data_IF_892350826971
#
_entry.id   IF_892350826971
#
_cell.length_a   1.000
_cell.length_b   1.000
_cell.length_c   1.000
_cell.angle_alpha   90.00
_cell.angle_beta   90.00
_cell.angle_gamma   90.00
#
_symmetry.space_group_name_H-M   'P 1'
#
loop_
_entity.id
_entity.type
_entity.pdbx_description
1 polymer ?
#
# COMPACT_ATOMS: atom_id res chain seq x y z
N UNK A 1 -2.12 9.75 -18.41
CA UNK A 1 -0.45 8.66 -17.97
C UNK A 1 -0.46 8.08 -19.39
N UNK A 2 0.95 7.86 -20.10
CA UNK A 2 1.35 6.86 -20.95
C UNK A 2 2.64 6.48 -20.54
N UNK A 3 2.47 4.76 -20.05
CA UNK A 3 3.47 3.97 -19.72
C UNK A 3 4.30 3.78 -20.80
N UNK A 4 4.82 4.83 -21.08
CA UNK A 4 5.72 4.22 -22.71
C UNK A 4 6.76 5.74 -22.14
N UNK A 5 8.27 5.17 -22.77
CA UNK A 5 9.35 6.33 -22.57
C UNK A 5 9.27 7.49 -23.93
N UNK A 6 8.04 6.89 -24.62
CA UNK A 6 7.28 8.09 -25.83
C UNK A 6 7.16 9.14 -25.81
N UNK A 7 7.62 10.40 -26.56
CA UNK A 7 7.24 11.22 -26.06
C UNK A 7 5.81 11.70 -25.81
N UNK A 8 4.84 12.16 -25.20
CA UNK A 8 3.39 12.87 -25.37
C UNK A 8 2.87 13.98 -26.80
N UNK A 9 2.10 12.93 -27.61
CA UNK A 9 1.61 13.69 -28.73
C UNK A 9 1.47 15.34 -28.43
N UNK A 10 1.78 16.15 -29.05
CA UNK A 10 0.91 17.31 -28.53
C UNK A 10 -0.41 17.30 -28.53
N UNK A 11 -0.88 17.97 -27.21
CA UNK A 11 -2.62 18.48 -27.20
C UNK A 11 -3.04 16.99 -26.46
N UNK A 12 -2.21 16.53 -26.24
CA UNK A 12 -2.58 15.36 -25.17
C UNK A 12 -2.90 14.89 -23.91
N UNK A 13 -1.84 15.76 -23.19
CA UNK A 13 -1.78 15.85 -22.11
C UNK A 13 -2.68 16.52 -20.80
N UNK A 14 -3.69 16.09 -20.23
CA UNK A 14 -4.44 16.21 -19.32
C UNK A 14 -3.84 16.52 -18.16
N UNK A 15 -4.26 17.07 -17.41
CA UNK A 15 -4.19 17.32 -15.73
C UNK A 15 -5.18 16.39 -15.01
N UNK A 16 -4.62 15.10 -14.32
CA UNK A 16 -5.32 14.19 -13.78
C UNK A 16 -4.92 14.03 -12.19
N UNK A 17 -6.26 13.60 -11.51
CA UNK A 17 -6.17 13.90 -10.06
C UNK A 17 -5.57 12.25 -9.96
N UNK A 18 -4.58 11.83 -8.52
CA UNK A 18 -4.01 10.87 -8.49
C UNK A 18 -4.43 10.30 -7.18
N UNK A 19 -3.95 8.84 -7.19
CA UNK A 19 -4.74 8.57 -5.43
C UNK A 19 -3.31 8.03 -5.20
N UNK A 20 -2.47 8.62 -4.08
CA UNK A 20 -1.40 7.42 -3.61
C UNK A 20 -1.30 6.98 -2.78
N UNK A 21 -0.98 5.69 -2.30
CA UNK A 21 -1.24 4.56 -1.14
C UNK A 21 -0.11 5.33 -0.07
N UNK A 22 -0.16 5.41 1.23
CA UNK A 22 0.74 5.86 2.07
C UNK A 22 1.10 4.75 3.14
N UNK A 23 -0.24 3.85 3.73
CA UNK A 23 -0.07 2.74 4.80
C UNK A 23 -1.26 1.93 4.44
N UNK A 24 -1.39 0.91 4.78
CA UNK A 24 -2.06 -0.15 4.99
C UNK A 24 -1.99 -1.09 6.49
N UNK A 25 -2.86 -0.19 7.26
CA UNK A 25 -2.58 -1.11 8.85
C UNK A 25 -3.63 -2.33 8.82
N UNK A 26 -3.76 -2.48 10.13
CA UNK A 26 -3.99 -3.78 10.32
C UNK A 26 -4.60 -3.69 12.01
N UNK A 27 -5.74 -3.19 12.14
CA UNK A 27 -6.35 -3.51 13.80
C UNK A 27 -7.31 -4.51 13.97
N UNK A 28 -6.94 -4.66 15.04
CA UNK A 28 -8.06 -6.06 15.64
C UNK A 28 -9.21 -5.44 15.71
N UNK A 29 -10.44 -6.09 15.87
CA UNK A 29 -11.61 -6.21 16.35
C UNK A 29 -11.57 -6.85 17.57
N UNK A 30 -12.36 -5.29 18.22
CA UNK A 30 -12.88 -5.75 20.02
C UNK A 30 -14.19 -6.42 19.63
N UNK A 31 -14.23 -7.45 20.83
CA UNK A 31 -14.64 -8.35 20.97
C UNK A 31 -16.57 -7.54 20.96
N UNK A 32 -16.86 -6.35 20.71
CA UNK A 32 -18.30 -6.22 20.90
C UNK A 32 -19.16 -6.08 19.86
N UNK A 33 -18.80 -6.93 18.86
CA UNK A 33 -19.63 -6.55 17.74
C UNK A 33 -19.48 -8.20 16.57
N UNK A 34 -19.07 -9.42 17.14
CA UNK A 34 -18.95 -10.25 16.30
C UNK A 34 -18.91 -11.71 17.15
N UNK A 35 -20.33 -12.38 16.41
CA UNK A 35 -20.24 -13.53 16.88
C UNK A 35 -18.95 -14.53 17.11
N UNK A 36 -19.26 -14.67 18.64
CA UNK A 36 -18.11 -15.57 18.72
C UNK A 36 -16.82 -16.10 18.17
N UNK A 37 -15.66 -14.76 17.61
CA UNK A 37 -14.71 -14.70 17.50
C UNK A 37 -13.72 -14.26 18.18
N UNK A 38 -12.61 -15.25 18.88
CA UNK A 38 -11.22 -14.54 19.63
C UNK A 38 -10.71 -12.97 19.18
N UNK A 39 -10.45 -12.41 19.76
CA UNK A 39 -9.29 -11.27 19.78
C UNK A 39 -8.02 -11.82 19.25
N UNK A 40 -7.77 -10.81 18.27
CA UNK A 40 -6.67 -11.05 17.29
C UNK A 40 -5.23 -11.07 18.00
N UNK A 41 -4.70 -12.73 18.01
CA UNK A 41 -3.13 -12.80 18.90
C UNK A 41 -2.16 -12.39 18.28
N UNK A 42 -1.80 -11.06 18.18
CA UNK A 42 -0.30 -11.23 17.84
C UNK A 42 0.89 -11.67 18.46
N UNK A 43 1.74 -12.07 18.13
CA UNK A 43 2.09 -11.41 16.52
C UNK A 43 1.41 -12.38 15.17
N UNK A 44 1.24 -11.87 14.01
CA UNK A 44 0.24 -12.24 13.19
C UNK A 44 1.33 -12.70 12.35
N UNK A 45 1.51 -13.59 11.44
CA UNK A 45 2.29 -13.93 10.60
C UNK A 45 0.74 -13.54 8.89
N UNK A 46 0.74 -12.95 8.38
CA UNK A 46 0.08 -12.58 7.40
C UNK A 46 0.55 -12.52 5.89
N UNK A 47 -0.41 -12.85 4.99
CA UNK A 47 0.09 -13.70 3.83
C UNK A 47 -0.91 -13.01 2.84
N UNK A 48 -1.08 -12.75 1.48
CA UNK A 48 -2.05 -13.08 0.57
C UNK A 48 -1.91 -11.58 0.42
N UNK A 49 -3.02 -10.50 -0.53
CA UNK A 49 -2.72 -9.64 -1.43
C UNK A 49 -3.50 -8.22 -1.31
N UNK A 50 -3.25 -6.82 -1.26
CA UNK A 50 -3.58 -5.95 -1.75
C UNK A 50 -3.53 -5.28 -2.73
N UNK A 51 -4.34 -4.72 -3.29
CA UNK A 51 -4.31 -4.13 -4.69
C UNK A 51 -5.31 -3.08 -4.40
N UNK A 52 -5.19 -2.27 -5.78
CA UNK A 52 -5.18 -0.82 -5.87
C UNK A 52 -6.02 -1.24 -7.15
N UNK A 53 -7.16 -0.75 -7.99
CA UNK A 53 -8.18 -1.17 -9.22
C UNK A 53 -8.41 0.56 -9.20
N UNK A 54 -7.55 0.80 -10.51
CA UNK A 54 -8.15 2.29 -11.46
C UNK A 54 -9.24 2.01 -12.54
N UNK A 55 -9.96 2.95 -12.61
CA UNK A 55 -10.98 3.34 -13.69
C UNK A 55 -10.53 2.95 -14.91
N UNK A 56 -8.82 3.00 -15.34
CA UNK A 56 -8.30 3.50 -16.44
C UNK A 56 -8.66 1.59 -17.37
N UNK A 57 -8.07 0.92 -16.59
CA UNK A 57 -7.72 -0.44 -17.40
C UNK A 57 -7.93 -1.65 -16.32
N UNK A 58 -8.96 -1.26 -15.52
CA UNK A 58 -9.40 -1.90 -13.89
C UNK A 58 -8.36 -3.16 -13.82
N UNK A 59 -6.96 -2.95 -13.93
CA UNK A 59 -6.03 -3.79 -13.58
C UNK A 59 -5.55 -3.63 -12.47
N UNK A 60 -5.20 -4.43 -11.37
CA UNK A 60 -5.30 -4.34 -10.14
C UNK A 60 -3.23 -4.13 -9.97
N UNK A 61 -3.11 -3.24 -9.27
CA UNK A 61 -2.25 -2.10 -9.41
C UNK A 61 -1.44 -3.05 -7.57
N UNK A 62 -0.87 -3.89 -7.49
CA UNK A 62 -0.78 -4.69 -6.49
C UNK A 62 0.09 -3.88 -5.57
N UNK A 63 0.05 -3.63 -4.55
CA UNK A 63 0.33 -2.82 -3.23
C UNK A 63 1.19 -3.72 -2.33
N UNK A 64 0.57 -4.96 -2.16
CA UNK A 64 1.03 -5.39 -0.79
C UNK A 64 0.89 -7.16 -1.31
N UNK A 65 1.91 -8.08 -1.48
CA UNK A 65 2.00 -9.56 -2.03
C UNK A 65 2.92 -9.91 -1.09
N UNK A 66 2.46 -11.12 -0.45
CA UNK A 66 3.17 -12.16 0.51
C UNK A 66 2.68 -13.64 0.02
N UNK A 67 3.44 -14.82 -0.08
CA UNK A 67 2.91 -16.07 -0.49
C UNK A 67 2.66 -16.66 1.26
N UNK A 68 2.35 -17.63 1.25
CA UNK A 68 2.39 -18.32 2.77
C UNK A 68 3.60 -18.88 3.39
N UNK A 69 4.63 -19.21 2.56
CA UNK A 69 5.67 -19.77 3.46
C UNK A 69 6.91 -17.82 3.00
N UNK A 70 6.18 -17.15 2.73
CA UNK A 70 7.08 -15.33 3.02
C UNK A 70 5.81 -14.36 3.60
N UNK A 71 5.27 -15.33 4.45
CA UNK A 71 4.35 -14.51 5.34
C UNK A 71 5.23 -13.28 6.01
N UNK A 72 4.48 -12.22 6.22
CA UNK A 72 5.28 -10.60 7.28
C UNK A 72 4.63 -11.12 8.36
N UNK A 73 5.73 -10.95 9.45
CA UNK A 73 5.36 -11.21 10.46
C UNK A 73 4.40 -9.53 11.20
N UNK A 74 3.34 -9.35 11.64
CA UNK A 74 3.00 -8.13 12.25
C UNK A 74 2.94 -8.08 13.88
N UNK A 75 3.17 -7.04 14.47
CA UNK A 75 3.38 -6.95 15.79
C UNK A 75 2.16 -6.00 16.11
N UNK A 76 1.82 -5.25 17.90
CA UNK A 76 0.63 -4.61 18.03
C UNK A 76 1.68 -3.49 18.03
N UNK A 77 2.93 -3.23 17.97
CA UNK A 77 3.63 -2.14 18.18
C UNK A 77 3.73 -1.54 16.59
N UNK A 78 4.01 -2.53 15.50
CA UNK A 78 4.09 -2.33 14.51
C UNK A 78 3.36 -3.31 13.26
N UNK A 79 1.96 -2.72 13.35
CA UNK A 79 0.76 -3.58 12.83
C UNK A 79 0.68 -2.80 11.01
N UNK A 80 1.82 -2.85 10.13
CA UNK A 80 1.48 -2.17 9.18
C UNK A 80 2.17 -3.33 7.61
N UNK A 81 1.49 -3.35 6.89
CA UNK A 81 1.70 -4.19 5.66
C UNK A 81 2.79 -3.58 4.82
N UNK A 82 3.84 -4.44 4.53
CA UNK A 82 5.30 -3.69 4.26
C UNK A 82 4.93 -3.47 2.88
N UNK A 83 4.34 -2.63 2.16
CA UNK A 83 4.07 -2.07 1.07
C UNK A 83 5.03 -1.76 0.03
N UNK A 84 4.57 -2.61 -1.42
CA UNK A 84 5.68 -3.01 -2.52
C UNK A 84 6.10 -1.64 -3.13
N UNK A 85 4.86 -0.70 -3.02
CA UNK A 85 4.18 0.52 -3.70
C UNK A 85 3.16 -0.23 -4.49
N UNK A 86 2.54 0.78 -5.10
CA UNK A 86 2.14 0.43 -6.47
C UNK A 86 3.02 0.68 -7.31
N UNK A 87 2.80 0.08 -8.92
CA UNK A 87 3.78 0.32 -9.76
C UNK A 87 3.59 1.30 -10.40
N UNK A 88 2.26 2.07 -9.93
CA UNK A 88 1.58 2.80 -10.86
C UNK A 88 0.73 4.31 -10.19
N UNK A 89 0.56 5.13 -10.37
CA UNK A 89 -0.27 6.22 -8.82
C UNK A 89 -1.50 5.66 -9.73
N UNK A 90 -3.26 5.54 -9.05
CA UNK A 90 -4.15 4.67 -9.46
C UNK A 90 -4.98 6.43 -9.64
N UNK A 91 -5.67 6.60 -11.06
CA UNK A 91 -6.31 7.64 -11.08
C UNK A 91 -7.85 7.86 -10.52
N UNK A 92 -8.01 8.76 -9.71
CA UNK A 92 -9.07 9.06 -8.81
C UNK A 92 -10.40 8.42 -9.48
N UNK A 93 -10.73 8.48 -10.75
CA UNK A 93 -12.16 8.85 -11.47
C UNK A 93 -12.93 7.77 -10.64
N UNK A 94 -11.97 6.52 -10.37
CA UNK A 94 -12.91 5.33 -9.63
C UNK A 94 -11.63 4.54 -8.99
N UNK A 95 -11.77 4.26 -7.77
CA UNK A 95 -10.46 3.65 -7.23
C UNK A 95 -11.24 2.28 -6.49
N UNK A 96 -11.03 1.29 -6.31
CA UNK A 96 -11.11 0.38 -6.00
C UNK A 96 -9.83 0.33 -5.22
N UNK A 97 -10.05 -0.49 -3.62
CA UNK A 97 -8.84 -1.39 -2.83
C UNK A 97 -9.53 -2.45 -2.50
N UNK A 98 -9.08 -3.76 -3.12
CA UNK A 98 -9.09 -4.73 -2.92
C UNK A 98 -7.94 -5.39 -1.83
N UNK A 99 -8.70 -6.47 -0.76
CA UNK A 99 -7.97 -6.81 0.22
C UNK A 99 -8.36 -8.30 0.51
N UNK A 100 -7.26 -9.44 0.13
CA UNK A 100 -7.56 -10.53 0.41
C UNK A 100 -6.06 -11.18 0.90
N UNK A 101 -6.48 -10.78 2.62
CA UNK A 101 -5.23 -11.14 3.87
C UNK A 101 -6.02 -12.38 4.44
N UNK A 102 -4.88 -13.20 5.12
CA UNK A 102 -4.99 -14.38 6.18
C UNK A 102 -3.86 -14.26 6.80
N UNK A 103 -3.75 -14.46 7.72
CA UNK A 103 -3.44 -15.30 9.18
C UNK A 103 -2.97 -16.85 9.07
N UNK A 104 -1.78 -16.48 9.07
CA UNK A 104 -0.60 -18.14 8.55
C UNK A 104 -1.16 -19.11 10.05
N UNK A 105 -1.75 -20.65 9.97
CA UNK A 105 -2.04 -21.12 10.80
C UNK A 105 -0.62 -22.36 10.86
N UNK A 106 -0.71 -23.43 11.76
CA UNK A 106 0.28 -24.47 11.93
C UNK A 106 0.36 -25.46 10.52
N UNK A 107 -1.08 -25.64 10.29
CA UNK A 107 -1.12 -25.94 8.77
C UNK A 107 -2.05 -24.93 8.38
N UNK A 108 -2.03 -25.00 6.37
CA UNK A 108 -2.88 -24.87 5.63
C UNK A 108 -4.47 -24.87 6.08
N UNK A 109 -5.11 -25.86 6.50
CA UNK A 109 -6.11 -25.94 6.82
C UNK A 109 -6.44 -24.87 8.01
N UNK A 110 -5.19 -24.28 9.28
CA UNK A 110 -5.63 -23.62 10.07
C UNK A 110 -5.82 -22.52 9.80
N UNK A 111 -5.27 -21.94 8.41
CA UNK A 111 -5.75 -20.37 8.16
C UNK A 111 -6.30 -19.52 8.09
N UNK A 112 -6.39 -18.78 8.40
CA UNK A 112 -7.66 -17.87 8.99
C UNK A 112 -7.36 -16.81 7.93
N UNK A 113 -9.23 -16.36 7.37
CA UNK A 113 -9.33 -15.09 6.75
C UNK A 113 -8.96 -13.85 7.68
N UNK A 114 -8.28 -13.30 7.26
CA UNK A 114 -8.00 -11.90 8.22
C UNK A 114 -8.80 -10.83 7.88
N UNK A 115 -9.17 -10.47 6.69
CA UNK A 115 -9.62 -9.01 5.83
C UNK A 115 -10.04 -9.76 4.61
N UNK A 116 -11.30 -10.04 3.99
CA UNK A 116 -11.49 -10.19 2.77
C UNK A 116 -12.21 -9.07 1.72
N UNK A 117 -12.23 -7.76 1.15
CA UNK A 117 -13.00 -6.65 1.00
C UNK A 117 -12.78 -5.93 -0.32
N UNK A 118 -13.34 -5.28 -1.26
CA UNK A 118 -13.36 -4.87 -2.47
C UNK A 118 -14.45 -3.31 -1.79
N UNK A 119 -13.55 -2.40 -1.69
CA UNK A 119 -14.42 -1.30 -1.23
C UNK A 119 -13.76 0.40 -2.33
N UNK A 120 -14.73 0.62 -2.76
CA UNK A 120 -14.60 1.83 -3.93
C UNK A 120 -14.36 2.91 -2.83
N UNK A 121 -13.19 3.40 -2.80
CA UNK A 121 -12.74 5.25 -2.64
C UNK A 121 -13.58 6.12 -3.36
N UNK A 122 -14.19 6.74 -3.08
CA UNK A 122 -14.60 8.02 -3.46
C UNK A 122 -13.96 8.97 -3.80
N UNK A 123 -14.24 9.57 -5.08
CA UNK A 123 -13.34 10.50 -5.00
C UNK A 123 -13.94 12.26 -3.49
N UNK A 124 -12.92 12.61 -3.26
CA UNK A 124 -13.70 13.59 -1.97
C UNK A 124 -13.27 14.94 -3.10
N UNK A 125 -14.29 15.89 -3.49
CA UNK A 125 -14.02 17.12 -4.02
C UNK A 125 -13.24 17.77 -3.15
N UNK A 126 -12.02 18.10 -3.62
CA UNK A 126 -10.90 18.85 -3.23
C UNK A 126 -10.00 19.91 -4.06
N UNK A 127 -9.53 20.91 -4.09
CA UNK A 127 -9.20 21.82 -4.74
C UNK A 127 -7.59 21.45 -4.90
N UNK A 128 -7.27 21.09 -3.65
CA UNK A 128 -6.10 21.30 -3.32
C UNK A 128 -5.23 19.62 -2.79
N UNK A 129 -4.14 19.22 -2.97
CA UNK A 129 -3.89 17.60 -2.59
C UNK A 129 -3.40 17.65 -1.35
N UNK A 130 -4.17 16.72 -0.92
CA UNK A 130 -4.44 16.59 0.69
C UNK A 130 -4.05 15.12 0.89
N UNK A 131 -3.76 14.52 2.49
CA UNK A 131 -3.95 13.41 3.16
C UNK A 131 -5.49 13.31 3.10
N UNK A 132 -6.31 11.53 2.59
CA UNK A 132 -7.32 11.25 2.97
C UNK A 132 -7.20 10.13 4.14
N UNK A 133 -7.58 9.53 4.92
CA UNK A 133 -7.67 8.59 5.91
C UNK A 133 -9.14 8.25 5.11
N UNK A 134 -8.71 6.85 4.20
CA UNK A 134 -9.62 6.16 3.51
C UNK A 134 -10.55 5.36 4.27
N UNK A 135 -10.61 5.62 5.23
CA UNK A 135 -11.35 4.99 6.11
C UNK A 135 -11.13 3.40 7.20
N UNK A 136 -12.15 3.11 8.27
CA UNK A 136 -11.64 1.93 8.62
C UNK A 136 -12.50 0.93 7.90
N UNK A 137 -12.03 -0.21 7.30
CA UNK A 137 -12.64 -1.04 6.53
C UNK A 137 -13.06 -2.62 7.74
N UNK A 138 -13.64 -3.00 8.41
CA UNK A 138 -14.09 -4.49 8.83
C UNK A 138 -14.32 -5.02 8.30
N UNK A 139 -13.36 -6.02 8.08
CA UNK A 139 -13.94 -7.54 7.01
C UNK A 139 -13.07 -8.99 8.15
N UNK A 140 -14.27 -9.49 8.40
CA UNK A 140 -13.48 -11.08 9.28
C UNK A 140 -13.24 -10.41 10.87
N UNK A 141 -11.84 -11.12 10.56
CA UNK A 141 -11.23 -10.77 11.78
C UNK A 141 -10.00 -9.71 12.16
N UNK A 142 -10.28 -8.48 11.21
CA UNK A 142 -9.67 -7.15 11.07
C UNK A 142 -10.20 -5.74 10.70
N UNK A 143 -9.88 -4.59 11.05
CA UNK A 143 -10.23 -3.37 10.43
C UNK A 143 -8.72 -2.86 9.76
N UNK A 144 -8.95 -2.74 8.55
CA UNK A 144 -7.89 -2.18 7.44
C UNK A 144 -8.17 -0.89 7.68
N UNK A 145 -7.37 0.17 8.00
CA UNK A 145 -7.45 1.22 8.32
C UNK A 145 -6.40 1.69 6.90
N UNK A 146 -6.64 2.70 6.06
CA UNK A 146 -5.86 2.85 4.83
C UNK A 146 -5.91 4.16 4.49
N UNK A 147 -4.28 4.72 4.32
CA UNK A 147 -4.39 6.04 4.52
C UNK A 147 -3.84 6.57 3.45
N UNK A 148 -4.12 7.25 2.49
CA UNK A 148 -4.45 7.95 1.13
C UNK A 148 -4.25 9.41 0.55
N UNK A 149 -3.20 9.59 0.03
CA UNK A 149 -2.78 11.15 -0.67
C UNK A 149 -3.50 11.14 -1.82
N UNK A 150 -4.35 12.70 -1.64
CA UNK A 150 -5.10 13.07 -3.03
C UNK A 150 -4.21 13.59 -3.77
N UNK A 151 -3.70 13.42 -4.93
CA UNK A 151 -2.87 14.52 -5.60
C UNK A 151 -3.19 15.05 -6.85
N UNK A 152 -3.56 16.45 -6.79
CA UNK A 152 -4.19 17.34 -7.98
C UNK A 152 -3.58 16.98 -9.16
N UNK A 153 -2.22 16.90 -9.30
CA UNK A 153 -0.86 17.44 -10.08
C UNK A 153 0.06 16.52 -10.33
N UNK A 154 -0.02 15.21 -10.17
CA UNK A 154 0.77 14.12 -9.75
C UNK A 154 1.98 14.33 -11.64
N UNK A 155 3.32 14.66 -11.53
CA UNK A 155 4.12 13.77 -12.54
C UNK A 155 4.88 12.55 -12.46
N UNK A 156 5.08 11.79 -13.02
CA UNK A 156 5.68 10.65 -13.72
C UNK A 156 7.48 10.77 -13.30
N UNK A 157 8.09 10.11 -12.16
CA UNK A 157 9.75 10.34 -12.67
C UNK A 157 10.54 9.36 -12.34
N UNK A 158 11.48 9.08 -12.98
CA UNK A 158 12.39 7.53 -12.92
C UNK A 158 13.40 8.21 -12.37
N UNK A 159 13.98 7.54 -10.88
CA UNK A 159 14.93 7.72 -10.23
C UNK A 159 16.10 6.75 -10.58
N UNK A 160 17.04 6.96 -10.87
CA UNK A 160 18.59 5.80 -11.08
C UNK A 160 19.48 6.02 -9.90
N UNK A 161 19.73 5.05 -9.17
CA UNK A 161 20.69 5.35 -7.69
C UNK A 161 21.78 4.12 -8.25
N UNK A 162 22.97 4.39 -8.18
CA UNK A 162 24.77 4.01 -8.51
C UNK A 162 25.52 4.47 -7.40
N UNK A 163 26.15 3.68 -6.60
CA UNK A 163 27.32 3.14 -5.86
C UNK A 163 28.45 3.52 -7.13
N UNK A 164 29.01 4.30 -7.14
CA UNK A 164 30.07 4.62 -7.90
C UNK A 164 31.41 4.46 -7.06
N UNK A 165 31.62 3.77 -6.49
CA UNK A 165 33.06 3.78 -5.89
C UNK A 165 32.61 3.19 -4.10
N UNK A 166 33.45 2.80 -3.58
CA UNK A 166 33.74 1.93 -2.09
C UNK A 166 32.48 1.17 -1.79
N UNK A 167 33.16 0.13 -1.00
CA UNK A 167 31.98 -0.62 -0.63
C UNK A 167 30.76 0.10 0.58
N UNK A 168 29.52 -0.50 0.32
CA UNK A 168 28.64 -0.20 1.11
C UNK A 168 28.84 -0.30 2.63
N UNK A 169 28.64 0.43 3.65
CA UNK A 169 28.98 0.53 5.06
C UNK A 169 28.18 -0.55 5.44
N UNK A 170 28.67 -1.82 6.52
CA UNK A 170 28.21 -2.89 7.34
C UNK A 170 26.88 -2.16 8.10
N UNK A 171 25.91 -2.82 7.99
CA UNK A 171 24.84 -2.08 8.94
C UNK A 171 24.19 -0.96 9.01
N UNK A 172 24.47 0.30 8.02
CA UNK A 172 24.10 1.09 6.92
C UNK A 172 22.95 0.95 5.84
N UNK A 173 21.78 1.40 6.35
CA UNK A 173 20.98 0.77 5.20
C UNK A 173 20.70 2.33 4.50
N UNK A 174 20.48 2.46 2.96
CA UNK A 174 20.17 3.54 1.93
C UNK A 174 18.50 3.11 2.05
N UNK A 175 17.80 4.52 2.36
CA UNK A 175 16.34 4.65 2.18
C UNK A 175 16.53 6.04 1.59
N UNK A 176 15.60 6.15 0.19
CA UNK A 176 15.23 6.68 -0.86
C UNK A 176 13.81 7.03 -0.64
N UNK A 177 13.45 8.29 -0.12
CA UNK A 177 12.22 8.49 -0.10
C UNK A 177 11.76 10.20 -1.27
N UNK A 178 10.21 10.19 -1.57
CA UNK A 178 9.61 11.20 -1.92
C UNK A 178 8.73 11.28 -1.03
N UNK A 179 8.62 13.24 -1.20
CA UNK A 179 7.57 13.67 -0.41
C UNK A 179 6.59 14.45 -1.54
N UNK A 180 5.34 15.13 -1.10
CA UNK A 180 5.19 15.52 -1.34
C UNK A 180 4.55 17.11 -0.26
N UNK A 181 4.79 18.72 -1.13
CA UNK A 181 4.80 19.45 -0.08
C UNK A 181 3.34 19.90 0.35
N UNK A 182 2.45 19.48 -0.10
CA UNK A 182 1.12 19.51 0.68
C UNK A 182 0.81 18.66 1.66
N UNK A 183 1.51 17.50 1.28
CA UNK A 183 1.33 16.23 2.52
C UNK A 183 2.92 16.20 3.35
N UNK A 184 3.41 17.14 4.13
CA UNK A 184 4.93 17.24 4.55
C UNK A 184 4.83 15.73 5.39
N UNK A 185 4.22 15.32 6.31
CA UNK A 185 4.24 14.19 7.10
C UNK A 185 3.78 12.85 6.39
N UNK A 186 4.15 12.71 5.32
CA UNK A 186 4.03 11.56 4.90
C UNK A 186 5.50 10.98 3.74
N UNK A 187 6.00 10.21 3.69
CA UNK A 187 6.80 9.96 2.80
C UNK A 187 6.38 8.40 1.99
N UNK A 188 6.94 8.65 0.40
CA UNK A 188 6.99 7.38 -0.37
C UNK A 188 8.27 6.76 -0.39
N UNK A 189 8.70 5.81 0.14
CA UNK A 189 9.64 5.29 0.15
C UNK A 189 9.62 4.76 -1.10
N UNK A 190 10.96 4.90 -1.59
CA UNK A 190 11.16 4.74 -3.30
C UNK A 190 12.44 3.40 -3.03
N UNK A 191 13.27 3.35 -2.94
CA UNK A 191 14.20 2.26 -2.18
C UNK A 191 14.41 2.19 -0.84
N UNK A 192 14.68 0.42 -0.32
CA UNK A 192 15.12 0.43 1.14
C UNK A 192 16.02 -0.06 0.59
N UNK A 193 17.90 -0.04 0.64
CA UNK A 193 18.77 -1.31 0.66
C UNK A 193 18.69 -2.16 2.07
N UNK A 194 18.15 -3.06 1.84
CA UNK A 194 18.24 -4.32 2.52
C UNK A 194 19.58 -4.96 3.30
N UNK A 195 20.06 -5.56 4.48
CA UNK A 195 20.93 -6.60 3.90
C UNK A 195 20.77 -7.95 4.05
N UNK A 196 22.20 -8.00 3.13
CA UNK A 196 21.73 -9.65 2.40
C UNK A 196 22.51 -10.50 3.43
N UNK A 197 21.76 -10.69 4.38
CA UNK A 197 22.33 -11.88 5.46
C UNK A 197 22.11 -13.01 4.92
N UNK A 198 23.16 -13.71 4.19
CA UNK A 198 22.91 -14.93 4.05
C UNK A 198 23.60 -16.17 5.23
#
# INVERSE_FOLDING_TARGET
MRFTDEPAPPRTAGLFETLQVFSVRVAGRTEAGAGAGAALRWPLDVFGLVAVRDGVDYNRNVIFRRARDECQTLTEEDPYLELTGPTRAGLLDCVVVEAALKVKGATESDDRDLSFLAVPMMRQSTLASCLLIGGEHSSKLSTLEVKLGHIVFSVEATILVRVVGGSWPDGIHGLFAARTASIEHEEIVLLRSKDNKR
#
